data_IF_375828823951
#
_entry.id   IF_375828823951
#
_cell.length_a   1.000
_cell.length_b   1.000
_cell.length_c   1.000
_cell.angle_alpha   90.00
_cell.angle_beta   90.00
_cell.angle_gamma   90.00
#
_symmetry.space_group_name_H-M   'P 1'
#
loop_
_entity.id
_entity.type
_entity.pdbx_description
1 polymer ?
2 water ?
#
# COMPACT_ATOMS: atom_id res chain seq x y z
N UNK A 14 -15.97 -2.50 2.83
CA UNK A 14 -15.90 -2.39 1.39
C UNK A 14 -14.64 -1.64 1.06
N UNK A 15 -14.51 -1.14 -0.17
CA UNK A 15 -13.35 -0.30 -0.47
C UNK A 15 -13.40 1.08 0.18
N UNK A 16 -14.54 1.50 0.74
CA UNK A 16 -14.62 2.83 1.36
C UNK A 16 -13.67 2.97 2.55
N UNK A 17 -13.35 1.85 3.22
CA UNK A 17 -12.54 1.95 4.43
C UNK A 17 -11.14 2.50 4.14
N UNK A 18 -10.59 2.24 2.96
CA UNK A 18 -9.26 2.73 2.63
C UNK A 18 -9.30 3.92 1.67
N UNK A 19 -10.43 4.62 1.60
CA UNK A 19 -10.54 5.76 0.68
C UNK A 19 -9.47 6.81 0.92
N UNK A 20 -9.14 7.10 2.19
CA UNK A 20 -8.09 8.09 2.46
C UNK A 20 -6.78 7.67 1.78
N UNK A 21 -6.37 6.42 1.97
CA UNK A 21 -5.13 5.95 1.38
C UNK A 21 -5.15 5.97 -0.14
N UNK A 22 -6.29 5.66 -0.75
CA UNK A 22 -6.39 5.76 -2.21
C UNK A 22 -6.22 7.22 -2.66
N UNK A 23 -6.87 8.14 -1.93
CA UNK A 23 -6.74 9.57 -2.23
C UNK A 23 -5.29 10.03 -2.12
N UNK A 24 -4.57 9.54 -1.10
CA UNK A 24 -3.15 9.88 -0.95
C UNK A 24 -2.37 9.38 -2.15
N UNK A 25 -2.60 8.13 -2.55
CA UNK A 25 -1.88 7.58 -3.70
C UNK A 25 -2.15 8.40 -4.95
N UNK A 26 -3.41 8.75 -5.19
CA UNK A 26 -3.74 9.53 -6.38
C UNK A 26 -3.10 10.91 -6.33
N UNK A 27 -3.08 11.52 -5.15
CA UNK A 27 -2.42 12.83 -5.03
C UNK A 27 -0.94 12.72 -5.36
N UNK A 28 -0.27 11.72 -4.81
CA UNK A 28 1.15 11.51 -5.08
C UNK A 28 1.43 11.26 -6.56
N UNK A 29 0.47 10.64 -7.25
CA UNK A 29 0.64 10.35 -8.67
C UNK A 29 0.59 11.62 -9.53
N UNK A 30 -0.15 12.64 -9.12
CA UNK A 30 -0.21 13.86 -9.92
C UNK A 30 1.05 14.71 -9.78
N UNK A 31 1.90 14.44 -8.79
CA UNK A 31 3.02 15.32 -8.47
C UNK A 31 4.36 14.81 -8.96
N UNK A 32 4.43 13.57 -9.44
CA UNK A 32 5.68 13.03 -9.96
C UNK A 32 5.36 12.01 -11.03
N UNK A 33 6.29 11.80 -11.94
CA UNK A 33 6.20 10.75 -12.93
C UNK A 33 6.99 9.54 -12.43
N UNK A 34 7.07 8.53 -13.26
CA UNK A 34 7.84 7.35 -12.91
C UNK A 34 7.01 6.32 -12.17
N UNK A 35 7.66 5.19 -11.90
CA UNK A 35 7.03 4.14 -11.10
C UNK A 35 6.56 4.71 -9.77
N UNK A 36 5.38 4.29 -9.35
CA UNK A 36 4.82 4.72 -8.08
C UNK A 36 4.10 3.55 -7.43
N UNK A 37 4.37 3.33 -6.15
CA UNK A 37 3.77 2.21 -5.43
C UNK A 37 3.49 2.63 -3.99
N UNK A 38 2.34 2.22 -3.47
CA UNK A 38 2.00 2.50 -2.09
C UNK A 38 0.86 1.59 -1.67
N UNK A 39 0.68 1.45 -0.37
CA UNK A 39 -0.43 0.65 0.15
C UNK A 39 -1.52 1.55 0.71
N UNK A 40 -2.69 1.65 0.08
CA UNK A 40 -3.79 2.39 0.72
C UNK A 40 -4.14 1.84 2.09
N UNK A 41 -4.00 0.52 2.28
CA UNK A 41 -4.21 -0.09 3.59
C UNK A 41 -3.26 0.48 4.65
N UNK A 42 -1.95 0.47 4.37
CA UNK A 42 -0.98 0.95 5.35
C UNK A 42 -1.17 2.43 5.64
N UNK A 43 -1.48 3.22 4.62
CA UNK A 43 -1.61 4.66 4.83
C UNK A 43 -2.86 4.95 5.67
N UNK A 44 -3.95 4.21 5.42
CA UNK A 44 -5.15 4.37 6.23
C UNK A 44 -4.91 3.90 7.67
N UNK A 45 -4.20 2.78 7.84
CA UNK A 45 -3.91 2.26 9.18
C UNK A 45 -3.16 3.29 10.00
N UNK A 46 -2.20 3.98 9.37
CA UNK A 46 -1.47 5.05 10.05
C UNK A 46 -2.43 6.05 10.67
N UNK A 47 -3.35 6.58 9.86
CA UNK A 47 -4.25 7.62 10.33
C UNK A 47 -5.28 7.07 11.31
N UNK A 48 -5.84 5.88 11.00
CA UNK A 48 -6.87 5.30 11.88
C UNK A 48 -6.30 4.97 13.25
N UNK A 49 -5.02 4.60 13.30
CA UNK A 49 -4.38 4.36 14.58
C UNK A 49 -4.20 5.65 15.35
N UNK A 50 -3.74 6.70 14.67
CA UNK A 50 -3.57 7.99 15.31
C UNK A 50 -4.91 8.53 15.86
N UNK A 51 -6.00 8.21 15.15
CA UNK A 51 -7.34 8.66 15.54
C UNK A 51 -7.69 8.19 16.95
N UNK A 52 -7.18 7.02 17.35
CA UNK A 52 -7.53 6.42 18.64
C UNK A 52 -6.95 7.20 19.81
N UNK A 53 -5.96 8.06 19.57
CA UNK A 53 -5.44 8.92 20.61
C UNK A 53 -5.69 10.40 20.40
N UNK A 54 -6.52 10.78 19.43
CA UNK A 54 -6.70 12.16 19.02
C UNK A 54 -7.86 12.84 19.75
N UNK A 55 -7.76 14.15 19.86
CA UNK A 55 -8.81 14.97 20.43
C UNK A 55 -8.96 16.27 19.65
N UNK A 56 -10.05 16.99 19.94
CA UNK A 56 -10.19 18.36 19.48
C UNK A 56 -10.05 18.48 17.97
N UNK A 57 -9.30 19.52 17.55
CA UNK A 57 -9.17 19.78 16.12
C UNK A 57 -8.43 18.66 15.39
N UNK A 58 -7.48 17.99 16.06
CA UNK A 58 -6.77 16.88 15.42
C UNK A 58 -7.72 15.72 15.14
N UNK A 59 -8.55 15.38 16.11
CA UNK A 59 -9.53 14.33 15.91
C UNK A 59 -10.50 14.69 14.78
N UNK A 60 -10.91 15.96 14.73
CA UNK A 60 -11.83 16.42 13.68
C UNK A 60 -11.22 16.25 12.30
N UNK A 61 -9.96 16.69 12.14
CA UNK A 61 -9.26 16.55 10.86
C UNK A 61 -9.16 15.08 10.44
N UNK A 62 -8.77 14.21 11.37
CA UNK A 62 -8.59 12.81 11.00
C UNK A 62 -9.93 12.15 10.67
N UNK A 63 -10.95 12.45 11.47
CA UNK A 63 -12.27 11.86 11.20
C UNK A 63 -12.80 12.28 9.85
N UNK A 64 -12.63 13.56 9.49
CA UNK A 64 -13.06 14.03 8.17
C UNK A 64 -12.28 13.33 7.07
N UNK A 65 -10.99 13.11 7.28
CA UNK A 65 -10.17 12.50 6.22
C UNK A 65 -10.51 11.03 6.03
N UNK A 66 -10.71 10.31 7.13
CA UNK A 66 -11.00 8.87 7.05
C UNK A 66 -12.44 8.58 6.67
N UNK A 67 -13.36 9.50 6.99
CA UNK A 67 -14.80 9.26 6.87
C UNK A 67 -15.22 8.04 7.70
N UNK A 68 -14.58 7.88 8.85
CA UNK A 68 -14.92 6.85 9.83
C UNK A 68 -14.73 7.42 11.22
N UNK A 69 -15.61 7.03 12.15
CA UNK A 69 -15.41 7.36 13.54
C UNK A 69 -14.30 6.49 14.13
N UNK A 70 -13.72 6.89 15.26
CA UNK A 70 -12.69 6.03 15.89
C UNK A 70 -13.18 4.62 16.19
N UNK A 71 -14.42 4.48 16.69
CA UNK A 71 -14.96 3.15 16.97
C UNK A 71 -15.15 2.35 15.69
N UNK A 72 -15.56 3.01 14.61
CA UNK A 72 -15.76 2.30 13.35
C UNK A 72 -14.43 1.85 12.76
N UNK A 73 -13.44 2.74 12.73
CA UNK A 73 -12.16 2.36 12.13
C UNK A 73 -11.50 1.24 12.92
N UNK A 74 -11.67 1.24 14.26
CA UNK A 74 -11.08 0.19 15.07
C UNK A 74 -11.74 -1.15 14.78
N UNK A 75 -13.07 -1.16 14.63
CA UNK A 75 -13.77 -2.40 14.35
C UNK A 75 -13.45 -2.92 12.95
N UNK A 76 -13.38 -2.02 11.97
CA UNK A 76 -13.11 -2.44 10.60
C UNK A 76 -11.72 -3.05 10.51
N UNK A 77 -10.72 -2.37 11.05
CA UNK A 77 -9.37 -2.89 10.85
C UNK A 77 -9.06 -4.08 11.73
N UNK A 78 -9.75 -4.24 12.87
CA UNK A 78 -9.59 -5.49 13.60
C UNK A 78 -10.00 -6.66 12.72
N UNK A 79 -11.11 -6.52 11.98
CA UNK A 79 -11.58 -7.63 11.17
C UNK A 79 -10.70 -7.84 9.96
N UNK A 80 -10.24 -6.75 9.32
CA UNK A 80 -9.33 -6.89 8.19
C UNK A 80 -8.08 -7.64 8.59
N UNK A 81 -7.53 -7.28 9.76
CA UNK A 81 -6.33 -7.96 10.23
C UNK A 81 -6.63 -9.41 10.61
N UNK A 82 -7.80 -9.68 11.20
CA UNK A 82 -8.18 -11.06 11.50
C UNK A 82 -8.27 -11.89 10.24
N UNK A 83 -8.83 -11.34 9.16
CA UNK A 83 -8.93 -12.13 7.94
C UNK A 83 -7.56 -12.39 7.34
N UNK A 84 -6.63 -11.44 7.46
CA UNK A 84 -5.26 -11.69 6.99
C UNK A 84 -4.62 -12.80 7.81
N UNK A 85 -4.71 -12.72 9.14
CA UNK A 85 -3.99 -13.67 9.97
C UNK A 85 -4.61 -15.06 9.95
N UNK A 86 -5.84 -15.20 9.44
CA UNK A 86 -6.41 -16.54 9.31
C UNK A 86 -5.78 -17.32 8.17
N UNK A 87 -5.07 -16.64 7.26
CA UNK A 87 -4.60 -17.29 6.05
C UNK A 87 -3.35 -18.12 6.34
N UNK A 88 -3.37 -19.37 5.87
CA UNK A 88 -2.26 -20.32 6.02
C UNK A 88 -1.99 -20.87 4.63
N UNK A 89 -1.33 -20.06 3.81
CA UNK A 89 -1.14 -20.37 2.40
C UNK A 89 0.26 -19.93 2.00
N UNK A 90 0.61 -20.18 0.75
CA UNK A 90 1.89 -19.74 0.25
C UNK A 90 1.90 -18.27 -0.20
N UNK A 91 0.77 -17.57 -0.10
CA UNK A 91 0.79 -16.13 -0.33
C UNK A 91 1.47 -15.47 0.86
N UNK A 92 2.51 -14.67 0.60
CA UNK A 92 3.25 -14.02 1.67
C UNK A 92 2.83 -12.56 1.73
N UNK A 93 2.10 -12.19 2.79
CA UNK A 93 1.81 -10.79 3.07
C UNK A 93 2.38 -10.48 4.44
N UNK A 94 3.35 -9.56 4.49
CA UNK A 94 4.03 -9.21 5.73
C UNK A 94 3.80 -7.73 6.00
N UNK A 95 3.29 -7.41 7.18
CA UNK A 95 3.06 -6.03 7.55
C UNK A 95 3.91 -5.69 8.78
N UNK A 96 4.36 -4.44 8.83
CA UNK A 96 5.06 -3.93 10.00
C UNK A 96 4.50 -2.56 10.34
N UNK A 97 3.71 -2.50 11.41
CA UNK A 97 3.10 -1.26 11.88
C UNK A 97 3.61 -0.97 13.29
N UNK A 98 4.05 0.27 13.53
CA UNK A 98 4.48 0.60 14.89
C UNK A 98 4.46 2.10 15.08
N UNK A 99 4.36 2.50 16.35
CA UNK A 99 4.49 3.90 16.76
C UNK A 99 5.64 3.94 17.75
N UNK A 100 6.73 4.61 17.38
CA UNK A 100 7.91 4.71 18.22
C UNK A 100 7.85 6.05 18.95
N UNK A 101 7.53 5.99 20.24
CA UNK A 101 7.26 7.17 21.05
C UNK A 101 8.46 7.46 21.96
N UNK A 102 8.98 8.68 21.88
CA UNK A 102 10.12 9.07 22.70
C UNK A 102 9.85 8.80 24.17
N UNK A 103 10.89 8.32 24.85
CA UNK A 103 10.79 8.06 26.28
C UNK A 103 10.61 9.33 27.11
N UNK A 104 10.66 10.52 26.49
CA UNK A 104 10.24 11.73 27.19
C UNK A 104 8.74 11.72 27.48
N UNK A 105 7.97 10.89 26.79
CA UNK A 105 6.53 10.79 26.95
C UNK A 105 6.17 9.46 27.60
N UNK A 106 5.17 9.46 28.46
CA UNK A 106 4.61 8.23 29.00
C UNK A 106 3.57 7.71 28.03
N UNK A 107 3.67 6.43 27.67
CA UNK A 107 2.70 5.88 26.73
C UNK A 107 1.36 5.70 27.42
N UNK A 108 0.30 5.83 26.65
CA UNK A 108 -1.05 5.56 27.13
C UNK A 108 -1.33 4.06 26.98
N UNK A 109 -1.56 3.34 28.08
CA UNK A 109 -1.75 1.88 27.97
C UNK A 109 -2.97 1.49 27.16
N UNK A 110 -4.03 2.31 27.18
CA UNK A 110 -5.22 2.00 26.42
C UNK A 110 -4.98 2.14 24.91
N UNK A 111 -4.25 3.19 24.52
CA UNK A 111 -3.84 3.30 23.12
C UNK A 111 -3.02 2.08 22.70
N UNK A 112 -2.08 1.67 23.56
CA UNK A 112 -1.28 0.50 23.24
C UNK A 112 -2.15 -0.74 23.09
N UNK A 113 -3.14 -0.92 23.96
CA UNK A 113 -4.03 -2.09 23.85
C UNK A 113 -4.76 -2.09 22.52
N UNK A 114 -5.30 -0.95 22.11
CA UNK A 114 -6.02 -0.87 20.83
C UNK A 114 -5.07 -1.11 19.67
N UNK A 115 -3.84 -0.59 19.77
CA UNK A 115 -2.82 -0.83 18.74
C UNK A 115 -2.63 -2.31 18.48
N UNK A 116 -2.44 -3.07 19.56
CA UNK A 116 -2.14 -4.50 19.47
C UNK A 116 -3.37 -5.29 19.10
N UNK A 117 -4.52 -4.99 19.71
CA UNK A 117 -5.70 -5.82 19.54
C UNK A 117 -6.48 -5.53 18.26
N UNK A 118 -6.33 -4.35 17.65
CA UNK A 118 -7.14 -3.97 16.50
C UNK A 118 -6.34 -3.63 15.25
N UNK A 119 -5.16 -3.03 15.41
CA UNK A 119 -4.44 -2.46 14.28
C UNK A 119 -3.16 -3.22 13.91
N UNK A 120 -2.92 -4.39 14.52
CA UNK A 120 -1.69 -5.15 14.26
C UNK A 120 -0.46 -4.22 14.37
N UNK A 121 -0.46 -3.41 15.42
CA UNK A 121 0.53 -2.37 15.59
C UNK A 121 0.95 -2.38 17.05
N UNK A 122 1.61 -1.30 17.49
CA UNK A 122 2.08 -1.24 18.87
C UNK A 122 2.42 0.20 19.19
N UNK A 123 2.64 0.45 20.48
CA UNK A 123 3.18 1.73 20.95
C UNK A 123 4.45 1.41 21.71
N UNK A 124 5.59 1.85 21.18
CA UNK A 124 6.90 1.34 21.60
C UNK A 124 7.78 2.46 22.14
N UNK A 125 8.13 2.46 23.43
CA UNK A 125 9.03 3.49 23.95
C UNK A 125 10.40 3.39 23.27
N UNK A 126 10.96 4.55 22.93
CA UNK A 126 12.18 4.63 22.14
C UNK A 126 13.03 5.81 22.61
N UNK A 127 14.32 5.57 22.84
CA UNK A 127 15.24 6.66 23.13
C UNK A 127 15.86 7.13 21.83
N UNK A 128 15.68 8.41 21.51
CA UNK A 128 16.20 8.98 20.27
C UNK A 128 17.48 9.77 20.48
N UNK A 129 18.01 9.84 21.70
CA UNK A 129 19.21 10.61 21.98
C UNK A 129 20.45 10.09 21.30
N UNK A 130 20.49 8.81 20.93
CA UNK A 130 21.52 8.24 20.06
C UNK A 130 20.83 7.94 18.74
N UNK A 131 20.85 8.88 17.78
CA UNK A 131 20.03 8.72 16.58
C UNK A 131 20.42 7.53 15.71
N UNK A 132 21.72 7.24 15.59
CA UNK A 132 22.12 6.13 14.73
C UNK A 132 21.64 4.80 15.31
N UNK A 133 21.72 4.64 16.63
CA UNK A 133 21.23 3.44 17.28
C UNK A 133 19.72 3.30 17.14
N UNK A 134 18.98 4.40 17.31
CA UNK A 134 17.53 4.37 17.19
C UNK A 134 17.10 3.99 15.77
N UNK A 135 17.72 4.63 14.77
CA UNK A 135 17.38 4.33 13.38
C UNK A 135 17.65 2.87 13.05
N UNK A 136 18.81 2.35 13.48
CA UNK A 136 19.12 0.97 13.16
C UNK A 136 18.23 0.00 13.91
N UNK A 137 17.86 0.30 15.16
CA UNK A 137 16.95 -0.57 15.89
C UNK A 137 15.58 -0.61 15.24
N UNK A 138 15.09 0.53 14.78
CA UNK A 138 13.78 0.56 14.11
C UNK A 138 13.87 -0.21 12.79
N UNK A 139 14.92 0.04 12.01
CA UNK A 139 15.06 -0.65 10.72
C UNK A 139 15.21 -2.15 10.91
N UNK A 140 15.96 -2.58 11.93
CA UNK A 140 16.11 -4.01 12.18
C UNK A 140 14.77 -4.65 12.53
N UNK A 141 13.95 -3.96 13.33
CA UNK A 141 12.63 -4.48 13.65
C UNK A 141 11.77 -4.60 12.39
N UNK A 142 11.78 -3.55 11.55
CA UNK A 142 11.02 -3.62 10.31
C UNK A 142 11.49 -4.79 9.45
N UNK A 143 12.81 -4.92 9.29
CA UNK A 143 13.34 -6.02 8.49
C UNK A 143 12.93 -7.38 9.06
N UNK A 144 12.88 -7.50 10.39
CA UNK A 144 12.49 -8.76 11.02
C UNK A 144 11.03 -9.10 10.76
N UNK A 145 10.20 -8.11 10.43
CA UNK A 145 8.78 -8.31 10.21
C UNK A 145 8.42 -8.45 8.74
N UNK A 146 9.37 -8.25 7.82
CA UNK A 146 9.09 -8.17 6.39
C UNK A 146 9.99 -9.10 5.58
N UNK A 147 10.41 -10.21 6.18
CA UNK A 147 11.30 -11.17 5.51
C UNK A 147 12.56 -10.50 4.98
N UNK A 148 13.05 -9.50 5.72
CA UNK A 148 14.23 -8.73 5.38
C UNK A 148 14.08 -7.95 4.07
N UNK A 149 12.85 -7.75 3.60
CA UNK A 149 12.64 -7.03 2.34
C UNK A 149 12.67 -5.52 2.52
N UNK A 150 12.35 -5.01 3.70
CA UNK A 150 12.35 -3.58 3.97
C UNK A 150 13.29 -3.36 5.15
N UNK A 151 14.46 -2.79 4.89
CA UNK A 151 15.47 -2.74 5.93
C UNK A 151 16.15 -1.38 6.11
N UNK A 152 15.75 -0.34 5.38
CA UNK A 152 16.44 0.95 5.50
C UNK A 152 15.46 2.11 5.40
N UNK A 153 14.27 1.97 5.99
CA UNK A 153 13.25 3.01 5.88
C UNK A 153 13.61 4.27 6.66
N UNK A 154 14.17 4.12 7.88
CA UNK A 154 14.44 5.24 8.76
C UNK A 154 15.90 5.68 8.61
N UNK A 155 16.12 7.03 8.43
CA UNK A 155 17.50 7.52 8.38
C UNK A 155 17.91 8.11 9.72
N UNK A 156 19.15 7.86 10.16
CA UNK A 156 19.62 8.47 11.41
C UNK A 156 19.60 9.99 11.37
N UNK A 157 19.72 10.59 10.18
CA UNK A 157 19.70 12.03 10.08
C UNK A 157 18.31 12.62 10.28
N UNK A 158 17.26 11.80 10.26
CA UNK A 158 15.90 12.25 10.55
C UNK A 158 15.60 12.26 12.04
N UNK A 159 16.52 11.80 12.88
CA UNK A 159 16.27 11.61 14.29
C UNK A 159 17.21 12.47 15.12
N UNK A 160 16.72 12.90 16.29
CA UNK A 160 17.52 13.65 17.22
C UNK A 160 16.92 13.48 18.60
N UNK A 161 17.59 14.02 19.61
CA UNK A 161 17.02 14.00 20.95
C UNK A 161 15.69 14.72 21.05
N UNK A 162 15.36 15.56 20.07
CA UNK A 162 14.10 16.28 20.08
C UNK A 162 12.99 15.56 19.30
N UNK A 163 13.30 14.42 18.67
CA UNK A 163 12.28 13.60 18.04
C UNK A 163 11.28 13.12 19.08
N UNK A 164 10.00 13.23 18.75
CA UNK A 164 8.94 12.82 19.67
C UNK A 164 8.28 11.51 19.27
N UNK A 165 8.02 11.30 17.98
CA UNK A 165 7.22 10.15 17.57
C UNK A 165 7.55 9.83 16.12
N UNK A 166 7.89 8.57 15.86
CA UNK A 166 8.14 8.08 14.52
C UNK A 166 7.11 7.00 14.23
N UNK A 167 6.26 7.23 13.23
CA UNK A 167 5.29 6.24 12.82
C UNK A 167 5.80 5.50 11.59
N UNK A 168 5.73 4.16 11.64
CA UNK A 168 6.16 3.33 10.51
C UNK A 168 5.04 2.36 10.14
N UNK A 169 4.78 2.25 8.84
CA UNK A 169 3.81 1.30 8.32
C UNK A 169 4.38 0.76 7.03
N UNK A 170 4.76 -0.50 7.04
CA UNK A 170 5.45 -1.11 5.91
C UNK A 170 4.69 -2.37 5.48
N UNK A 171 4.78 -2.70 4.20
CA UNK A 171 4.08 -3.90 3.73
C UNK A 171 4.87 -4.53 2.58
N UNK A 172 4.96 -5.85 2.59
CA UNK A 172 5.60 -6.64 1.55
C UNK A 172 4.64 -7.72 1.08
N UNK A 173 4.48 -7.87 -0.23
CA UNK A 173 3.67 -8.97 -0.74
C UNK A 173 4.40 -9.71 -1.85
N UNK A 174 4.41 -11.04 -1.76
CA UNK A 174 4.78 -11.91 -2.88
C UNK A 174 3.86 -13.11 -2.79
N UNK A 175 3.01 -13.29 -3.81
CA UNK A 175 2.00 -14.32 -3.78
C UNK A 175 2.33 -15.46 -4.73
N UNK A 176 1.49 -16.49 -4.66
CA UNK A 176 1.56 -17.64 -5.55
C UNK A 176 0.29 -17.64 -6.40
N UNK A 177 0.44 -17.64 -7.71
CA UNK A 177 -0.73 -17.67 -8.56
C UNK A 177 -1.53 -18.96 -8.34
N UNK A 178 -2.85 -18.84 -8.50
CA UNK A 178 -3.70 -20.04 -8.53
C UNK A 178 -3.20 -21.04 -9.56
N UNK A 179 -2.82 -20.55 -10.73
CA UNK A 179 -2.26 -21.38 -11.80
C UNK A 179 -0.93 -20.76 -12.22
N UNK A 180 0.13 -21.56 -12.35
CA UNK A 180 1.44 -20.99 -12.65
C UNK A 180 1.55 -20.49 -14.08
N UNK A 181 2.41 -19.50 -14.27
CA UNK A 181 2.98 -19.22 -15.58
C UNK A 181 4.09 -20.23 -15.86
N UNK A 182 4.12 -20.75 -17.09
CA UNK A 182 5.19 -21.64 -17.51
C UNK A 182 6.47 -20.81 -17.68
N UNK A 183 7.51 -21.16 -16.92
CA UNK A 183 8.76 -20.41 -16.99
C UNK A 183 9.32 -20.37 -18.40
N UNK A 184 9.32 -21.50 -19.10
CA UNK A 184 9.88 -21.49 -20.45
C UNK A 184 9.03 -20.69 -21.44
N UNK A 185 7.85 -20.22 -21.02
CA UNK A 185 7.04 -19.32 -21.84
C UNK A 185 7.38 -17.85 -21.61
N UNK A 186 8.15 -17.52 -20.58
CA UNK A 186 8.53 -16.13 -20.35
C UNK A 186 9.51 -15.69 -21.42
N UNK A 187 9.26 -14.53 -22.02
CA UNK A 187 10.03 -14.11 -23.18
C UNK A 187 10.45 -12.65 -23.06
N UNK A 188 11.61 -12.34 -23.63
CA UNK A 188 12.09 -10.97 -23.67
C UNK A 188 11.49 -10.27 -24.88
N UNK A 189 10.72 -9.21 -24.62
CA UNK A 189 10.06 -8.41 -25.65
C UNK A 189 10.23 -6.95 -25.26
N UNK A 190 9.98 -6.05 -26.21
CA UNK A 190 10.12 -4.64 -25.89
C UNK A 190 8.91 -4.11 -25.12
N UNK A 191 9.20 -3.31 -24.10
CA UNK A 191 8.22 -2.51 -23.38
C UNK A 191 8.45 -1.07 -23.80
N UNK A 192 7.38 -0.36 -24.14
CA UNK A 192 7.49 1.02 -24.62
C UNK A 192 7.10 1.96 -23.49
N UNK A 193 8.05 2.77 -23.04
CA UNK A 193 7.78 3.72 -21.98
C UNK A 193 6.98 4.90 -22.54
N UNK A 194 6.32 5.61 -21.64
CA UNK A 194 5.74 6.89 -22.00
C UNK A 194 6.81 7.79 -22.61
N UNK A 195 6.51 8.36 -23.76
CA UNK A 195 7.46 9.19 -24.47
C UNK A 195 8.16 8.48 -25.61
N UNK A 196 8.26 7.16 -25.57
CA UNK A 196 8.71 6.38 -26.73
C UNK A 196 9.94 5.50 -26.52
N UNK A 197 10.69 5.66 -25.43
CA UNK A 197 11.86 4.81 -25.21
C UNK A 197 11.47 3.34 -25.13
N UNK A 198 12.21 2.47 -25.82
CA UNK A 198 12.00 1.03 -25.78
C UNK A 198 12.99 0.37 -24.82
N UNK A 199 12.50 -0.56 -24.01
CA UNK A 199 13.34 -1.32 -23.08
C UNK A 199 12.92 -2.79 -23.07
N UNK A 200 13.91 -3.67 -23.08
CA UNK A 200 13.64 -5.12 -22.98
C UNK A 200 13.10 -5.44 -21.59
N UNK A 201 12.02 -6.23 -21.55
CA UNK A 201 11.47 -6.73 -20.30
C UNK A 201 11.11 -8.19 -20.46
N UNK A 202 10.95 -8.87 -19.32
CA UNK A 202 10.59 -10.29 -19.28
C UNK A 202 9.08 -10.43 -19.14
N UNK A 203 8.43 -10.85 -20.21
CA UNK A 203 6.97 -11.00 -20.23
C UNK A 203 6.60 -12.45 -19.94
N UNK A 204 5.92 -12.65 -18.82
CA UNK A 204 5.27 -13.93 -18.55
C UNK A 204 4.07 -14.07 -19.47
N UNK A 205 3.80 -15.30 -19.91
CA UNK A 205 2.75 -15.51 -20.89
C UNK A 205 1.90 -16.71 -20.52
N UNK A 206 0.58 -16.58 -20.71
CA UNK A 206 -0.33 -17.71 -20.58
C UNK A 206 -1.61 -17.38 -21.34
N UNK A 207 -2.41 -18.41 -21.59
CA UNK A 207 -3.74 -18.24 -22.16
C UNK A 207 -4.70 -19.09 -21.36
N UNK A 208 -5.58 -18.44 -20.61
CA UNK A 208 -6.53 -19.10 -19.73
C UNK A 208 -7.78 -18.25 -19.65
N UNK A 209 -8.81 -18.81 -19.03
CA UNK A 209 -9.98 -18.03 -18.68
C UNK A 209 -9.66 -17.21 -17.42
N UNK A 210 -9.84 -15.89 -17.52
CA UNK A 210 -9.77 -14.98 -16.39
C UNK A 210 -11.00 -14.11 -16.40
N UNK A 211 -11.43 -13.69 -15.21
CA UNK A 211 -12.34 -12.56 -15.14
C UNK A 211 -11.69 -11.37 -15.83
N UNK A 212 -12.34 -10.83 -16.85
CA UNK A 212 -11.70 -9.81 -17.68
C UNK A 212 -12.77 -9.08 -18.47
N UNK A 213 -12.40 -7.91 -18.97
CA UNK A 213 -13.32 -7.14 -19.78
C UNK A 213 -12.69 -5.83 -20.18
N UNK A 214 -13.52 -4.95 -20.71
CA UNK A 214 -13.14 -3.59 -21.06
C UNK A 214 -14.03 -2.64 -20.28
N UNK A 215 -13.42 -1.79 -19.47
CA UNK A 215 -14.16 -0.78 -18.71
C UNK A 215 -14.20 0.49 -19.54
N UNK A 216 -15.32 0.71 -20.25
CA UNK A 216 -15.41 1.87 -21.12
C UNK A 216 -15.38 3.21 -20.37
N UNK A 217 -16.05 3.39 -19.23
CA UNK A 217 -15.87 4.63 -18.47
C UNK A 217 -14.41 4.93 -18.13
N UNK A 218 -13.53 3.94 -18.20
CA UNK A 218 -12.10 4.14 -17.96
C UNK A 218 -11.25 4.04 -19.22
N UNK A 219 -11.83 3.65 -20.35
CA UNK A 219 -11.11 3.44 -21.60
C UNK A 219 -9.90 2.52 -21.39
N UNK A 220 -10.18 1.33 -20.87
CA UNK A 220 -9.09 0.45 -20.43
C UNK A 220 -9.54 -1.00 -20.44
N UNK A 221 -8.58 -1.88 -20.65
CA UNK A 221 -8.79 -3.31 -20.49
C UNK A 221 -8.46 -3.71 -19.06
N UNK A 222 -9.16 -4.73 -18.57
CA UNK A 222 -9.02 -5.21 -17.19
C UNK A 222 -8.86 -6.73 -17.22
N UNK A 223 -7.90 -7.25 -16.46
CA UNK A 223 -7.85 -8.69 -16.17
C UNK A 223 -7.63 -8.87 -14.66
N UNK A 224 -8.28 -9.89 -14.10
CA UNK A 224 -8.19 -10.22 -12.68
C UNK A 224 -7.43 -11.54 -12.56
N UNK A 225 -6.26 -11.49 -11.92
CA UNK A 225 -5.40 -12.67 -11.81
C UNK A 225 -5.43 -13.19 -10.38
N UNK A 226 -6.01 -14.36 -10.10
CA UNK A 226 -6.15 -14.80 -8.71
C UNK A 226 -4.89 -15.44 -8.15
N UNK A 227 -4.65 -15.18 -6.85
CA UNK A 227 -3.61 -15.86 -6.12
C UNK A 227 -4.20 -17.10 -5.43
N UNK A 228 -3.35 -17.84 -4.74
CA UNK A 228 -3.73 -19.15 -4.19
C UNK A 228 -4.95 -19.04 -3.27
N UNK A 229 -5.88 -19.98 -3.44
CA UNK A 229 -7.12 -20.06 -2.66
C UNK A 229 -8.00 -18.81 -2.84
N UNK A 230 -7.76 -18.07 -3.92
CA UNK A 230 -8.43 -16.81 -4.23
C UNK A 230 -8.43 -15.86 -3.03
N UNK A 231 -7.35 -15.88 -2.25
CA UNK A 231 -7.24 -14.97 -1.11
C UNK A 231 -7.05 -13.54 -1.58
N UNK A 232 -6.27 -13.37 -2.65
CA UNK A 232 -5.93 -12.07 -3.21
C UNK A 232 -6.10 -12.14 -4.72
N UNK A 233 -6.20 -10.98 -5.34
CA UNK A 233 -6.15 -10.86 -6.79
C UNK A 233 -5.19 -9.75 -7.17
N UNK A 234 -4.49 -9.94 -8.30
CA UNK A 234 -3.83 -8.82 -8.95
C UNK A 234 -4.76 -8.34 -10.06
N UNK A 235 -5.24 -7.11 -9.93
CA UNK A 235 -6.12 -6.50 -10.90
C UNK A 235 -5.25 -5.59 -11.75
N UNK A 236 -5.15 -5.89 -13.04
CA UNK A 236 -4.28 -5.17 -13.95
C UNK A 236 -5.15 -4.40 -14.93
N UNK A 237 -4.87 -3.11 -15.07
CA UNK A 237 -5.72 -2.22 -15.84
C UNK A 237 -4.83 -1.51 -16.84
N UNK A 238 -5.16 -1.65 -18.12
CA UNK A 238 -4.30 -1.24 -19.21
C UNK A 238 -5.02 -0.21 -20.07
N UNK A 239 -4.51 1.03 -20.19
CA UNK A 239 -5.19 2.03 -21.00
C UNK A 239 -5.24 1.61 -22.45
N UNK A 240 -6.34 1.95 -23.10
CA UNK A 240 -6.40 1.77 -24.53
C UNK A 240 -5.54 2.84 -25.23
N UNK A 241 -5.30 2.63 -26.53
CA UNK A 241 -4.46 3.53 -27.30
C UNK A 241 -4.90 4.98 -27.18
N UNK A 242 -6.22 5.21 -27.05
CA UNK A 242 -6.78 6.55 -26.98
C UNK A 242 -6.53 7.25 -25.66
N UNK A 243 -5.93 6.59 -24.68
CA UNK A 243 -5.81 7.16 -23.34
C UNK A 243 -4.39 6.93 -22.83
N UNK A 244 -4.18 7.27 -21.55
CA UNK A 244 -2.90 7.09 -20.89
C UNK A 244 -3.16 6.76 -19.42
N UNK A 245 -2.10 6.31 -18.75
CA UNK A 245 -2.25 5.68 -17.44
C UNK A 245 -2.59 6.70 -16.35
N UNK A 246 -2.22 7.97 -16.52
CA UNK A 246 -2.56 8.92 -15.48
C UNK A 246 -4.00 9.41 -15.61
N UNK A 247 -4.50 9.55 -16.84
CA UNK A 247 -5.93 9.77 -17.05
C UNK A 247 -6.73 8.61 -16.49
N UNK A 248 -6.29 7.39 -16.77
CA UNK A 248 -6.94 6.20 -16.23
C UNK A 248 -6.99 6.25 -14.71
N UNK A 249 -5.85 6.53 -14.08
CA UNK A 249 -5.79 6.47 -12.62
C UNK A 249 -6.68 7.53 -11.98
N UNK A 250 -6.71 8.74 -12.55
CA UNK A 250 -7.53 9.80 -11.98
C UNK A 250 -9.02 9.45 -11.98
N UNK A 251 -9.48 8.77 -13.04
CA UNK A 251 -10.90 8.49 -13.20
C UNK A 251 -11.35 7.21 -12.50
N UNK A 252 -10.43 6.31 -12.17
CA UNK A 252 -10.79 4.97 -11.72
C UNK A 252 -11.15 4.97 -10.23
N UNK A 253 -12.40 4.65 -9.92
CA UNK A 253 -12.82 4.54 -8.54
C UNK A 253 -12.62 3.11 -8.03
N UNK A 254 -12.50 2.97 -6.71
CA UNK A 254 -12.39 1.64 -6.13
C UNK A 254 -13.72 0.90 -6.17
N UNK A 255 -14.84 1.61 -6.29
CA UNK A 255 -16.11 0.94 -6.57
C UNK A 255 -16.08 0.30 -7.95
N UNK A 256 -15.49 0.98 -8.93
CA UNK A 256 -15.25 0.37 -10.23
C UNK A 256 -14.39 -0.88 -10.09
N UNK A 257 -13.29 -0.77 -9.35
CA UNK A 257 -12.38 -1.90 -9.20
C UNK A 257 -13.10 -3.08 -8.54
N UNK A 258 -13.86 -2.81 -7.48
CA UNK A 258 -14.59 -3.90 -6.83
C UNK A 258 -15.51 -4.63 -7.80
N UNK A 259 -16.15 -3.89 -8.71
CA UNK A 259 -17.03 -4.51 -9.71
C UNK A 259 -16.27 -5.43 -10.67
N UNK A 260 -14.96 -5.21 -10.85
CA UNK A 260 -14.20 -6.06 -11.76
C UNK A 260 -14.18 -7.51 -11.30
N UNK A 261 -14.33 -7.74 -9.99
CA UNK A 261 -14.39 -9.11 -9.48
C UNK A 261 -15.66 -9.84 -9.89
N UNK A 262 -16.64 -9.12 -10.45
CA UNK A 262 -17.87 -9.73 -10.94
C UNK A 262 -17.86 -9.94 -12.45
N UNK A 263 -16.75 -9.60 -13.12
CA UNK A 263 -16.68 -9.79 -14.56
C UNK A 263 -16.73 -11.28 -14.89
N UNK A 264 -17.41 -11.65 -15.98
CA UNK A 264 -17.46 -13.07 -16.35
C UNK A 264 -16.12 -13.52 -16.88
N UNK A 265 -15.82 -14.81 -16.76
CA UNK A 265 -14.54 -15.30 -17.29
C UNK A 265 -14.49 -15.16 -18.80
N UNK A 266 -13.32 -14.76 -19.31
CA UNK A 266 -13.07 -14.65 -20.74
C UNK A 266 -11.79 -15.41 -21.08
N UNK A 267 -11.73 -15.92 -22.30
CA UNK A 267 -10.54 -16.55 -22.82
C UNK A 267 -9.53 -15.46 -23.19
N UNK A 268 -8.48 -15.31 -22.36
CA UNK A 268 -7.53 -14.21 -22.48
C UNK A 268 -6.15 -14.76 -22.83
N UNK A 269 -5.52 -14.17 -23.85
CA UNK A 269 -4.09 -14.36 -24.12
C UNK A 269 -3.34 -13.22 -23.43
N UNK A 270 -2.61 -13.55 -22.37
CA UNK A 270 -2.00 -12.57 -21.48
C UNK A 270 -0.49 -12.53 -21.64
N UNK A 271 0.08 -11.33 -21.76
CA UNK A 271 1.52 -11.11 -21.66
C UNK A 271 1.71 -10.05 -20.59
N UNK A 272 2.35 -10.44 -19.49
CA UNK A 272 2.49 -9.60 -18.29
C UNK A 272 3.96 -9.49 -17.89
N UNK A 273 4.56 -8.29 -17.87
CA UNK A 273 5.96 -8.19 -17.44
C UNK A 273 6.12 -8.57 -15.98
N UNK A 274 7.15 -9.38 -15.71
CA UNK A 274 7.63 -9.55 -14.34
C UNK A 274 8.11 -8.21 -13.80
N UNK A 275 7.82 -7.95 -12.53
CA UNK A 275 8.37 -6.75 -11.90
C UNK A 275 8.48 -6.96 -10.40
N UNK A 276 9.36 -6.16 -9.80
CA UNK A 276 9.42 -6.02 -8.36
C UNK A 276 9.61 -4.54 -8.07
N UNK A 277 8.69 -3.94 -7.34
CA UNK A 277 8.72 -2.50 -7.11
C UNK A 277 8.77 -2.23 -5.61
N UNK A 278 9.72 -1.38 -5.21
CA UNK A 278 9.88 -0.99 -3.81
C UNK A 278 9.79 0.51 -3.72
N UNK A 279 9.01 1.01 -2.77
CA UNK A 279 8.92 2.45 -2.54
C UNK A 279 9.08 2.72 -1.06
N UNK A 280 9.92 3.69 -0.72
CA UNK A 280 10.03 4.22 0.63
C UNK A 280 9.59 5.67 0.60
N UNK A 281 8.62 6.02 1.45
CA UNK A 281 7.88 7.27 1.30
C UNK A 281 7.82 8.02 2.63
N UNK A 282 8.22 9.28 2.61
CA UNK A 282 7.98 10.20 3.70
C UNK A 282 6.62 10.86 3.44
N UNK A 283 5.65 10.55 4.31
CA UNK A 283 4.28 10.98 4.08
C UNK A 283 3.98 12.40 4.55
N UNK A 284 4.90 13.09 5.20
CA UNK A 284 4.56 14.41 5.73
C UNK A 284 4.15 15.38 4.62
N UNK A 285 4.88 15.51 3.50
CA UNK A 285 4.40 16.44 2.45
C UNK A 285 2.98 16.17 1.98
N UNK A 286 2.64 14.91 1.67
CA UNK A 286 1.32 14.65 1.12
C UNK A 286 0.25 14.77 2.20
N UNK A 287 0.56 14.37 3.44
CA UNK A 287 -0.44 14.49 4.49
C UNK A 287 -0.73 15.95 4.80
N UNK A 288 0.28 16.82 4.67
CA UNK A 288 0.03 18.25 4.83
C UNK A 288 -0.91 18.79 3.75
N UNK A 289 -0.99 18.15 2.59
CA UNK A 289 -1.90 18.54 1.52
C UNK A 289 -3.28 17.93 1.65
N UNK A 290 -3.42 16.86 2.44
CA UNK A 290 -4.64 16.07 2.47
C UNK A 290 -5.49 16.34 3.71
N UNK A 291 -5.26 17.47 4.38
CA UNK A 291 -6.16 17.92 5.43
C UNK A 291 -5.89 17.41 6.82
N UNK A 292 -4.70 16.84 7.07
CA UNK A 292 -4.41 16.34 8.41
C UNK A 292 -3.11 16.97 8.92
N UNK A 293 -2.85 18.21 8.52
CA UNK A 293 -1.59 18.87 8.88
C UNK A 293 -1.42 19.03 10.39
N UNK A 294 -2.51 19.04 11.17
CA UNK A 294 -2.38 19.28 12.61
C UNK A 294 -1.50 18.25 13.29
N UNK A 295 -1.43 17.02 12.77
CA UNK A 295 -0.72 15.96 13.48
C UNK A 295 0.77 16.24 13.58
N UNK A 296 1.34 17.08 12.69
CA UNK A 296 2.76 17.39 12.71
C UNK A 296 3.08 18.63 13.54
N UNK A 297 2.08 19.40 13.96
CA UNK A 297 2.30 20.68 14.62
C UNK A 297 2.43 20.50 16.13
N UNK A 298 3.03 21.50 16.76
CA UNK A 298 3.07 21.47 18.22
C UNK A 298 1.71 21.78 18.83
N UNK A 299 0.67 21.99 18.01
CA UNK A 299 -0.72 22.05 18.46
C UNK A 299 -1.43 20.72 18.30
N UNK A 300 -0.74 19.67 17.88
CA UNK A 300 -1.35 18.36 17.75
C UNK A 300 -1.96 17.92 19.07
N UNK A 301 -3.17 17.38 19.00
CA UNK A 301 -3.94 16.94 20.17
C UNK A 301 -3.95 15.42 20.17
N UNK A 302 -2.87 14.84 20.70
CA UNK A 302 -2.67 13.39 20.76
C UNK A 302 -2.39 12.96 22.20
N UNK A 303 -3.02 13.65 23.16
CA UNK A 303 -2.73 13.39 24.56
C UNK A 303 -3.15 11.99 25.00
N UNK A 304 -4.11 11.37 24.32
CA UNK A 304 -4.51 10.02 24.67
C UNK A 304 -3.66 8.96 23.97
N UNK A 305 -2.62 9.38 23.27
CA UNK A 305 -1.56 8.50 22.81
C UNK A 305 -0.39 8.47 23.79
N UNK A 306 0.03 9.64 24.28
CA UNK A 306 1.09 9.73 25.27
C UNK A 306 1.11 11.11 25.87
N UNK A 307 1.92 11.28 26.91
CA UNK A 307 1.86 12.52 27.67
C UNK A 307 3.21 12.85 28.29
N UNK A 308 3.49 14.15 28.37
CA UNK A 308 4.63 14.67 29.13
C UNK A 308 4.04 15.79 29.97
N UNK A 309 3.77 15.50 31.23
CA UNK A 309 2.95 16.42 32.00
C UNK A 309 1.66 16.67 31.25
N UNK A 310 1.33 17.93 31.04
CA UNK A 310 0.13 18.29 30.30
C UNK A 310 0.37 18.43 28.80
N UNK A 311 1.56 18.06 28.32
CA UNK A 311 1.90 18.19 26.91
C UNK A 311 1.57 16.92 26.14
N UNK A 312 1.06 17.10 24.92
CA UNK A 312 0.85 16.06 23.93
C UNK A 312 2.07 15.92 23.03
N UNK A 313 2.42 14.71 22.63
CA UNK A 313 3.40 14.56 21.54
C UNK A 313 2.78 14.98 20.22
N UNK A 314 3.64 15.15 19.22
CA UNK A 314 3.17 15.26 17.85
C UNK A 314 3.96 14.30 16.97
N UNK A 315 3.49 14.11 15.74
CA UNK A 315 4.17 13.22 14.80
C UNK A 315 5.42 13.92 14.28
N UNK A 316 6.58 13.32 14.51
CA UNK A 316 7.83 13.86 13.98
C UNK A 316 8.11 13.33 12.58
N UNK A 317 7.89 12.04 12.37
CA UNK A 317 8.13 11.42 11.09
C UNK A 317 7.01 10.41 10.85
N UNK A 318 6.51 10.35 9.62
CA UNK A 318 5.49 9.38 9.21
C UNK A 318 6.03 8.70 7.95
N UNK A 319 6.39 7.43 8.07
CA UNK A 319 7.16 6.75 7.05
C UNK A 319 6.41 5.50 6.59
N UNK A 320 6.37 5.31 5.27
CA UNK A 320 5.68 4.18 4.65
C UNK A 320 6.59 3.50 3.65
N UNK A 321 6.61 2.18 3.68
CA UNK A 321 7.34 1.42 2.65
C UNK A 321 6.43 0.34 2.10
N UNK A 322 6.55 0.09 0.81
CA UNK A 322 5.70 -0.88 0.13
C UNK A 322 6.54 -1.64 -0.89
N UNK A 323 6.50 -2.97 -0.83
CA UNK A 323 7.25 -3.81 -1.77
C UNK A 323 6.28 -4.84 -2.35
N UNK A 324 6.22 -4.91 -3.69
CA UNK A 324 5.38 -5.89 -4.37
C UNK A 324 6.23 -6.57 -5.43
N UNK A 325 6.25 -7.90 -5.42
CA UNK A 325 7.03 -8.68 -6.37
C UNK A 325 6.10 -9.69 -7.03
N UNK A 326 6.19 -9.82 -8.35
CA UNK A 326 5.49 -10.90 -9.03
C UNK A 326 6.47 -11.71 -9.87
N UNK A 327 6.19 -13.00 -10.02
CA UNK A 327 6.95 -13.86 -10.93
C UNK A 327 6.03 -14.99 -11.37
N UNK A 328 6.62 -16.05 -11.95
CA UNK A 328 5.81 -17.08 -12.61
C UNK A 328 5.14 -18.05 -11.64
N UNK A 329 5.56 -18.11 -10.39
CA UNK A 329 5.28 -19.29 -9.58
C UNK A 329 3.80 -19.41 -9.21
N UNK A 330 3.27 -20.63 -9.30
CA UNK A 330 1.88 -20.89 -9.00
C UNK A 330 1.69 -22.24 -8.37
N UNK A 331 0.45 -22.51 -7.96
CA UNK A 331 0.08 -23.77 -7.34
C UNK A 331 -0.25 -24.88 -8.33
N UNK A 347 -10.49 -20.21 -32.19
CA UNK A 347 -9.21 -20.36 -31.50
C UNK A 347 -8.44 -19.04 -31.44
N UNK A 348 -9.12 -17.95 -31.77
CA UNK A 348 -8.50 -16.68 -31.36
C UNK A 348 -9.10 -16.26 -30.01
N UNK A 349 -8.28 -15.79 -29.07
CA UNK A 349 -8.81 -15.48 -27.74
C UNK A 349 -9.84 -14.37 -27.80
N UNK A 350 -10.73 -14.37 -26.80
CA UNK A 350 -11.71 -13.30 -26.70
C UNK A 350 -11.04 -11.95 -26.45
N UNK A 351 -9.91 -11.96 -25.74
CA UNK A 351 -9.22 -10.74 -25.36
C UNK A 351 -7.73 -10.98 -25.42
N UNK A 352 -7.02 -10.09 -26.09
CA UNK A 352 -5.56 -9.99 -25.96
C UNK A 352 -5.24 -8.94 -24.91
N UNK A 353 -4.44 -9.33 -23.93
CA UNK A 353 -4.02 -8.41 -22.86
C UNK A 353 -2.50 -8.41 -22.83
N UNK A 354 -1.91 -7.42 -23.50
CA UNK A 354 -0.46 -7.34 -23.60
C UNK A 354 -0.04 -6.05 -22.91
N UNK A 355 0.57 -6.19 -21.74
CA UNK A 355 0.95 -5.03 -20.92
C UNK A 355 2.38 -4.61 -21.23
N UNK A 356 2.58 -4.16 -22.48
CA UNK A 356 3.88 -3.74 -22.99
C UNK A 356 3.99 -2.22 -23.06
N UNK A 357 3.22 -1.55 -22.22
CA UNK A 357 3.18 -0.11 -22.09
C UNK A 357 2.71 0.17 -20.68
N UNK A 358 2.82 1.41 -20.20
CA UNK A 358 2.47 1.69 -18.80
C UNK A 358 1.06 1.24 -18.41
N UNK A 359 0.94 0.72 -17.20
CA UNK A 359 -0.30 0.12 -16.73
C UNK A 359 -0.42 0.27 -15.22
N UNK A 360 -1.61 -0.01 -14.70
CA UNK A 360 -1.89 0.03 -13.28
C UNK A 360 -2.05 -1.39 -12.76
N UNK A 361 -1.49 -1.67 -11.58
CA UNK A 361 -1.70 -2.95 -10.93
C UNK A 361 -2.20 -2.70 -9.52
N UNK A 362 -3.23 -3.44 -9.12
CA UNK A 362 -3.86 -3.28 -7.81
C UNK A 362 -3.88 -4.65 -7.16
N UNK A 363 -3.28 -4.76 -5.98
CA UNK A 363 -3.40 -5.98 -5.20
C UNK A 363 -4.64 -5.88 -4.33
N UNK A 364 -5.58 -6.81 -4.53
CA UNK A 364 -6.90 -6.73 -3.93
C UNK A 364 -7.05 -7.84 -2.91
N UNK A 365 -7.53 -7.49 -1.71
CA UNK A 365 -7.94 -8.47 -0.71
C UNK A 365 -9.36 -8.90 -1.05
N UNK A 366 -9.52 -10.15 -1.50
CA UNK A 366 -10.81 -10.62 -2.00
C UNK A 366 -11.83 -10.85 -0.89
N UNK A 367 -11.37 -10.98 0.35
CA UNK A 367 -12.31 -11.21 1.44
C UNK A 367 -12.78 -9.91 2.06
N UNK A 368 -11.87 -8.93 2.17
CA UNK A 368 -12.21 -7.65 2.78
C UNK A 368 -12.55 -6.56 1.76
N UNK A 369 -12.33 -6.82 0.47
CA UNK A 369 -12.70 -5.90 -0.60
C UNK A 369 -12.01 -4.55 -0.46
N UNK A 370 -10.69 -4.58 -0.31
CA UNK A 370 -9.89 -3.36 -0.20
C UNK A 370 -8.63 -3.50 -1.03
N UNK A 371 -8.11 -2.38 -1.53
CA UNK A 371 -6.82 -2.38 -2.24
C UNK A 371 -5.66 -2.33 -1.26
N UNK A 372 -4.92 -3.44 -1.17
CA UNK A 372 -3.76 -3.52 -0.32
C UNK A 372 -2.53 -2.86 -0.93
N UNK A 373 -2.46 -2.79 -2.25
CA UNK A 373 -1.32 -2.21 -2.95
C UNK A 373 -1.84 -1.56 -4.22
N UNK A 374 -1.32 -0.39 -4.54
CA UNK A 374 -1.57 0.25 -5.83
C UNK A 374 -0.22 0.57 -6.47
N UNK A 375 -0.08 0.24 -7.75
CA UNK A 375 1.19 0.55 -8.42
C UNK A 375 0.89 1.11 -9.79
N UNK A 376 1.57 2.21 -10.12
CA UNK A 376 1.62 2.72 -11.48
C UNK A 376 2.96 2.25 -12.05
N UNK A 377 2.89 1.31 -12.99
CA UNK A 377 4.10 0.70 -13.55
C UNK A 377 4.41 1.44 -14.84
N UNK A 378 5.37 2.38 -14.76
CA UNK A 378 5.90 3.07 -15.92
C UNK A 378 7.06 2.34 -16.57
N UNK A 379 7.78 1.53 -15.82
CA UNK A 379 9.00 0.89 -16.31
C UNK A 379 9.24 -0.36 -15.46
N UNK A 380 8.85 -1.54 -15.94
CA UNK A 380 8.99 -2.74 -15.12
C UNK A 380 10.42 -3.21 -14.92
N UNK A 381 11.41 -2.59 -15.59
CA UNK A 381 12.80 -2.99 -15.44
C UNK A 381 13.47 -2.34 -14.25
N UNK A 382 12.80 -1.40 -13.59
CA UNK A 382 13.36 -0.66 -12.47
C UNK A 382 12.66 -1.09 -11.19
N UNK A 383 13.45 -1.33 -10.15
CA UNK A 383 12.91 -1.82 -8.89
C UNK A 383 12.47 -0.72 -7.93
N UNK A 384 12.76 0.54 -8.22
CA UNK A 384 12.48 1.62 -7.27
C UNK A 384 11.41 2.57 -7.81
N UNK A 385 10.73 3.23 -6.88
CA UNK A 385 9.76 4.27 -7.21
C UNK A 385 10.33 5.67 -6.96
#
# INVERSE_FOLDING_TARGET
MHHHHHHAMAIHSGPASTSFGVNVFKQMATEQSGNLAASPFSITILLAMLQQGAAGNTLDEITRALQMTPEKSAEIFKKVNEEIQKRNSRNILKTANNVFLSENFNLNPQFKRIAVNNFDSDLTPTYFGKPALAAQNINSWIASKTNDKIDKLVSPDDLSGNTQMVMVNAVYFKGLWEIPFREQATQKRNFTLNGGEKKVASFMQTRRYFKAGTHKPAMAKVVVLPFEYNEYSLIVVLPLKSSNVDALLSSLSMEDVASFLDLPPKDVALELPKFSIKADINLEPVLNKMGVSSIFTQQAELYNLGSHGSLSPQVSSALHSAVLTIDERGGSAAAATSFAAVALSYDEPSLYFRANKPFLAILWDNRSSIPLFMARIMDPTLEHARAAEV
#
